data_IF_434991110705
#
_entry.id   IF_434991110705
#
_cell.length_a   1.000
_cell.length_b   1.000
_cell.length_c   1.000
_cell.angle_alpha   90.00
_cell.angle_beta   90.00
_cell.angle_gamma   90.00
#
_symmetry.space_group_name_H-M   'P 1'
#
loop_
_entity.id
_entity.type
_entity.pdbx_description
1 polymer ?
#
# COMPACT_ATOMS: atom_id res chain seq x y z
N UNK A 1 0.53 8.89 -10.81
CA UNK A 1 0.76 8.53 -9.43
C UNK A 1 0.25 7.39 -9.25
N UNK A 2 1.10 6.19 -8.77
CA UNK A 2 1.16 5.41 -8.86
C UNK A 2 0.53 4.55 -7.63
N UNK A 3 -1.19 4.01 -7.51
CA UNK A 3 -1.69 3.78 -5.88
C UNK A 3 -1.78 1.88 -6.22
N UNK A 4 -1.60 1.40 -5.38
CA UNK A 4 -1.96 0.01 -5.12
C UNK A 4 -3.03 -0.34 -4.31
N UNK A 5 -3.77 -1.20 -5.03
CA UNK A 5 -5.10 -1.61 -4.29
C UNK A 5 -4.93 -3.18 -3.09
N UNK A 6 -5.34 -3.51 -2.58
CA UNK A 6 -5.75 -4.96 -2.08
C UNK A 6 -5.66 -5.76 -3.40
N UNK A 7 -6.13 -5.50 -4.21
CA UNK A 7 -6.13 -6.72 -5.52
C UNK A 7 -4.52 -6.64 -6.44
N UNK A 8 -4.19 -5.40 -6.37
CA UNK A 8 -2.63 -5.50 -7.02
C UNK A 8 -1.76 -5.95 -6.16
N UNK A 9 -2.03 -5.86 -4.60
CA UNK A 9 -0.73 -7.13 -3.69
C UNK A 9 -1.49 -8.54 -3.96
N UNK A 10 -2.68 -9.16 -4.02
CA UNK A 10 -3.49 -10.29 -4.76
C UNK A 10 -2.61 -10.85 -5.84
N UNK A 11 -2.55 -10.02 -6.83
CA UNK A 11 -1.87 -10.30 -8.23
C UNK A 11 -0.53 -10.44 -8.09
N UNK A 12 0.45 -9.62 -7.74
CA UNK A 12 1.81 -9.89 -6.93
C UNK A 12 1.52 -11.09 -6.37
N UNK A 13 1.05 -11.77 -5.85
CA UNK A 13 1.43 -13.26 -4.90
C UNK A 13 1.10 -12.99 -3.66
N UNK A 14 0.69 -11.36 -2.74
CA UNK A 14 0.52 -12.05 -1.60
C UNK A 14 -0.74 -12.52 -1.16
N UNK A 15 -0.41 -12.66 0.23
CA UNK A 15 -2.05 -13.38 0.55
C UNK A 15 -3.17 -12.61 0.93
N UNK A 16 -4.21 -13.27 0.74
CA UNK A 16 -5.76 -11.91 1.01
C UNK A 16 -5.63 -11.40 2.62
N UNK A 17 -4.67 -11.87 3.20
CA UNK A 17 -4.76 -11.67 4.81
C UNK A 17 -3.75 -10.46 4.82
N UNK A 18 -2.31 -11.06 4.06
CA UNK A 18 -1.06 -9.91 3.86
C UNK A 18 -1.20 -8.58 3.59
N UNK A 19 -2.04 -9.01 2.24
CA UNK A 19 -2.94 -7.27 1.40
C UNK A 19 -3.38 -6.83 2.09
N UNK A 20 -4.19 -7.38 2.86
CA UNK A 20 -4.86 -6.32 3.67
C UNK A 20 -4.22 -5.69 4.80
N UNK A 21 -3.93 -6.56 5.59
CA UNK A 21 -2.67 -6.07 6.70
C UNK A 21 -1.65 -4.92 6.24
N UNK A 22 -0.97 -5.19 5.00
CA UNK A 22 -0.54 -3.78 4.07
C UNK A 22 -0.97 -2.37 3.82
N UNK A 23 -2.07 -2.66 3.20
CA UNK A 23 -3.34 -1.60 3.09
C UNK A 23 -3.34 -0.99 4.42
N UNK A 24 -3.67 -1.75 5.52
CA UNK A 24 -4.21 -0.98 7.37
C UNK A 24 -2.90 -0.31 7.25
N UNK A 25 -1.80 -0.66 7.42
CA UNK A 25 0.00 -0.26 7.85
C UNK A 25 0.38 0.88 6.57
N UNK A 26 0.05 1.06 5.37
CA UNK A 26 0.44 2.03 4.75
C UNK A 26 -0.68 3.01 4.61
N UNK A 27 -1.97 2.57 5.12
CA UNK A 27 -2.63 3.77 5.98
C UNK A 27 -2.28 4.59 7.18
N UNK A 28 -1.86 3.71 7.76
CA UNK A 28 -1.79 4.71 9.40
C UNK A 28 -0.09 5.25 8.79
N UNK A 29 0.66 4.56 8.23
CA UNK A 29 2.00 5.56 7.85
C UNK A 29 1.57 6.79 7.08
N UNK A 30 0.39 6.70 5.93
CA UNK A 30 0.01 7.84 5.67
C UNK A 30 -0.84 8.78 6.59
N UNK A 31 -1.49 8.33 7.44
CA UNK A 31 -1.85 9.53 8.37
C UNK A 31 -1.06 10.33 9.50
N UNK A 32 -0.11 9.36 9.89
CA UNK A 32 1.21 9.54 10.58
C UNK A 32 2.10 10.67 9.91
N UNK A 33 2.49 10.68 8.49
CA UNK A 33 2.80 11.56 7.82
C UNK A 33 1.94 12.82 7.56
N UNK A 34 0.72 12.96 8.21
CA UNK A 34 -0.36 14.58 7.53
C UNK A 34 -1.61 14.24 7.03
N UNK A 35 -1.22 12.97 6.22
CA UNK A 35 -2.56 12.71 5.57
C UNK A 35 -3.92 12.01 5.80
N UNK A 36 -4.24 12.82 6.58
CA UNK A 36 -5.54 12.63 7.63
C UNK A 36 -6.85 12.02 5.88
N UNK A 37 -6.61 12.48 4.92
CA UNK A 37 -6.87 11.73 3.43
C UNK A 37 -7.30 10.05 3.80
N UNK A 38 -6.27 9.55 4.78
CA UNK A 38 -6.08 7.91 4.50
C UNK A 38 -6.73 7.64 5.53
N UNK A 39 -7.29 8.46 6.03
CA UNK A 39 -8.22 7.84 7.58
C UNK A 39 -9.42 7.23 7.07
N UNK A 40 -9.94 7.17 6.41
CA UNK A 40 -11.24 6.56 5.73
C UNK A 40 -11.48 5.38 5.51
N UNK A 41 -12.50 4.70 6.34
CA UNK A 41 -12.50 2.94 5.71
C UNK A 41 -12.62 2.48 4.76
N UNK A 42 -13.81 3.37 4.13
CA UNK A 42 -13.90 3.36 2.24
C UNK A 42 -12.55 3.39 1.52
N UNK A 43 -11.66 3.81 1.53
CA UNK A 43 -10.42 4.01 0.80
C UNK A 43 -9.96 2.45 0.58
N UNK A 44 -9.78 1.65 -0.39
CA UNK A 44 -9.27 0.53 -0.11
C UNK A 44 -7.68 1.05 -1.21
N UNK A 45 -7.04 1.89 -1.28
CA UNK A 45 -6.30 2.20 -1.97
C UNK A 45 -4.99 3.25 -1.50
N UNK A 46 -3.92 3.04 -1.59
CA UNK A 46 -2.63 3.88 -0.55
C UNK A 46 -1.89 3.52 -1.97
N UNK A 47 -0.81 5.12 -1.44
CA UNK A 47 0.29 4.92 -2.46
C UNK A 47 1.05 4.30 -2.49
N UNK A 48 2.07 3.49 -3.84
CA UNK A 48 3.36 2.77 -3.48
C UNK A 48 4.03 3.18 -2.74
N UNK A 49 4.31 4.43 -2.58
CA UNK A 49 5.56 4.87 -2.03
C UNK A 49 5.28 4.28 -0.67
N UNK A 50 3.98 4.67 -0.13
CA UNK A 50 4.04 4.38 1.36
C UNK A 50 3.70 2.70 1.60
N UNK A 51 3.69 1.93 0.67
CA UNK A 51 3.86 0.58 0.78
C UNK A 51 5.24 0.20 0.36
N UNK A 52 6.07 1.02 -0.31
CA UNK A 52 7.54 0.54 -0.37
C UNK A 52 8.32 0.78 0.92
N UNK A 53 7.82 2.07 1.48
CA UNK A 53 8.03 2.30 3.01
C UNK A 53 7.68 1.36 4.48
N UNK A 54 6.63 1.00 3.87
CA UNK A 54 6.45 0.21 4.65
C UNK A 54 7.14 -1.10 5.08
N UNK A 55 7.64 -1.77 3.93
CA UNK A 55 7.79 -3.34 3.42
C UNK A 55 9.70 -2.86 3.34
N UNK A 56 9.68 -1.52 3.14
CA UNK A 56 11.43 -1.49 3.19
C UNK A 56 12.07 -1.89 1.86
N UNK A 57 11.16 -2.12 0.95
CA UNK A 57 11.72 -2.54 -0.47
C UNK A 57 11.52 -1.42 -1.37
N UNK A 58 12.40 -1.14 -2.41
CA UNK A 58 12.28 -0.39 -3.28
C UNK A 58 11.01 -1.33 -4.34
N UNK A 59 10.56 -1.40 -4.97
CA UNK A 59 9.37 -2.29 -5.92
C UNK A 59 10.33 -1.68 -7.15
N UNK A 60 12.13 -2.27 -7.94
CA UNK A 60 12.07 -1.85 -8.57
C UNK A 60 11.32 -2.39 -9.95
N UNK A 61 10.89 -1.62 -10.92
CA UNK A 61 10.05 -2.27 -11.98
C UNK A 61 11.08 -2.68 -12.83
N UNK A 62 11.04 -3.92 -12.57
CA UNK A 62 12.17 -4.64 -13.99
C UNK A 62 11.28 -4.99 -15.33
N UNK A 63 11.41 -3.35 -15.74
CA UNK A 63 11.39 -3.15 -17.16
C UNK A 63 12.46 -4.33 -17.97
N UNK A 64 11.96 -5.40 -18.23
CA UNK A 64 12.70 -6.10 -19.15
C UNK A 64 12.13 -6.43 -20.08
#
# INVERSE_FOLDING_TARGET
MITVTKKDLIELGYGTSFAADIIREAKKLMISKGHTYYQSRKLDRVPREAVEELLGITFTDKSN
#
